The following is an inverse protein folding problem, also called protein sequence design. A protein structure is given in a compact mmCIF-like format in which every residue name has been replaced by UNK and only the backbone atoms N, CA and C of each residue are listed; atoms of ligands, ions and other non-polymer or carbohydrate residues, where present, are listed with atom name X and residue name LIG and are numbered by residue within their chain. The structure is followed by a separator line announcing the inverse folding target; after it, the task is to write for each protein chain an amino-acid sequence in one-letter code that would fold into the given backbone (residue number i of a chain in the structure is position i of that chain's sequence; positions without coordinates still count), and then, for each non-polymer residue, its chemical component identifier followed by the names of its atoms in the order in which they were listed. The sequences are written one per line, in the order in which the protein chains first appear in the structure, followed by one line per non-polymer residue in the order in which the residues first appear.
data_IF_704227391779
#
_entry.id   IF_704227391779
#
_cell.length_a   1.000
_cell.length_b   1.000
_cell.length_c   1.000
_cell.angle_alpha   90.00
_cell.angle_beta   90.00
_cell.angle_gamma   90.00
#
_symmetry.space_group_name_H-M   'P 1'
#
loop_
_entity.id
_entity.type
_entity.pdbx_description
1 polymer ?
#
# COMPACT_ATOMS: atom_id res chain seq x y z
N UNK A 1 -1.51 -5.78 -6.53
CA UNK A 1 -0.23 -6.61 -6.82
C UNK A 1 1.13 -5.41 -7.74
N UNK A 2 2.07 -5.43 -8.14
CA UNK A 2 2.43 -5.19 -9.64
C UNK A 2 1.90 -5.31 -11.11
N UNK A 3 1.42 -4.23 -11.55
CA UNK A 3 0.90 -4.56 -13.38
C UNK A 3 -0.18 -5.11 -13.16
N UNK A 4 -1.27 -4.92 -12.30
CA UNK A 4 -2.67 -5.45 -12.05
C UNK A 4 -3.47 -4.27 -12.27
N UNK A 5 -2.85 -2.87 -12.97
CA UNK A 5 -3.23 -1.80 -13.73
C UNK A 5 -3.66 -0.48 -13.05
N UNK A 6 -2.42 -0.21 -11.70
CA UNK A 6 -2.76 0.65 -10.79
C UNK A 6 -2.64 1.70 -11.38
N UNK A 7 -1.42 1.99 -12.55
CA UNK A 7 -1.01 3.32 -13.28
C UNK A 7 -2.45 4.17 -13.95
N UNK A 8 -2.91 2.71 -14.70
CA UNK A 8 -4.19 3.37 -15.21
C UNK A 8 -5.49 4.14 -14.42
N UNK A 9 -5.41 3.09 -13.52
CA UNK A 9 -6.55 3.46 -12.01
C UNK A 9 -6.30 5.14 -11.93
N UNK A 10 -5.09 5.18 -11.36
CA UNK A 10 -4.57 6.29 -10.60
C UNK A 10 -4.74 7.54 -11.86
N UNK A 11 -4.75 7.24 -13.44
CA UNK A 11 -5.05 8.35 -13.72
C UNK A 11 -6.31 8.72 -14.03
N UNK A 12 -7.19 7.21 -14.28
CA UNK A 12 -8.67 7.72 -14.29
C UNK A 12 -9.00 8.58 -13.04
N UNK A 13 -8.53 8.03 -12.11
CA UNK A 13 -8.92 8.83 -10.63
C UNK A 13 -8.40 10.82 -10.74
N UNK A 14 -7.12 10.58 -11.31
CA UNK A 14 -6.61 11.51 -11.33
C UNK A 14 -7.07 12.71 -12.32
N UNK A 15 -7.34 12.57 -13.25
CA UNK A 15 -8.22 13.02 -14.31
C UNK A 15 -9.25 14.05 -13.93
N UNK A 16 -9.84 13.83 -12.44
CA UNK A 16 -10.81 14.27 -11.62
C UNK A 16 -9.94 16.06 -11.45
N UNK A 17 -10.41 17.23 -10.93
CA UNK A 17 -9.76 18.18 -11.35
C UNK A 17 -9.37 18.53 -9.62
N UNK A 18 -9.81 17.99 -9.17
CA UNK A 18 -9.31 17.99 -7.32
C UNK A 18 -8.35 17.08 -6.82
N UNK A 19 -8.16 15.67 -7.66
CA UNK A 19 -7.08 15.05 -7.40
C UNK A 19 -5.81 15.10 -8.08
N UNK A 20 -4.71 15.07 -7.05
CA UNK A 20 -3.37 14.46 -7.83
C UNK A 20 -2.70 13.43 -7.70
N UNK A 21 -2.64 12.93 -9.10
CA UNK A 21 -1.68 11.83 -9.04
C UNK A 21 -0.49 11.58 -8.63
N UNK A 22 -0.04 11.49 -7.58
CA UNK A 22 1.60 11.21 -6.70
C UNK A 22 2.15 10.30 -7.12
N UNK A 23 1.93 9.18 -7.43
CA UNK A 23 2.54 7.70 -7.93
C UNK A 23 2.92 7.26 -7.20
N UNK A 24 4.16 6.60 -6.72
CA UNK A 24 4.55 5.32 -5.55
C UNK A 24 4.91 6.51 -5.03
N UNK A 25 4.40 6.45 -3.56
CA UNK A 25 5.50 7.37 -2.58
C UNK A 25 5.81 6.10 -1.49
N UNK A 26 7.12 6.73 -0.77
CA UNK A 26 7.89 6.16 -0.41
C UNK A 26 7.25 6.64 1.33
N UNK A 27 6.57 7.32 1.70
CA UNK A 27 6.51 8.09 2.92
C UNK A 27 5.72 7.01 3.68
N UNK A 28 4.85 6.37 3.27
CA UNK A 28 3.69 5.49 4.17
C UNK A 28 5.53 4.81 4.65
N UNK A 29 6.21 3.73 3.91
CA UNK A 29 6.89 2.78 4.23
C UNK A 29 7.66 3.56 5.52
N UNK A 30 8.53 4.86 5.26
CA UNK A 30 9.06 5.43 5.99
C UNK A 30 8.45 5.87 7.37
N UNK A 31 7.29 5.99 7.51
CA UNK A 31 6.75 6.37 9.02
C UNK A 31 6.37 4.90 9.32
N UNK A 32 6.08 3.70 9.00
CA UNK A 32 6.43 2.44 9.63
C UNK A 32 7.40 1.91 10.03
N UNK A 33 8.56 2.39 9.59
CA UNK A 33 10.16 1.63 9.77
C UNK A 33 10.14 2.87 10.92
N UNK A 34 9.92 4.04 11.34
CA UNK A 34 10.00 4.71 12.34
C UNK A 34 9.12 4.58 13.16
N UNK A 35 7.93 3.75 12.98
CA UNK A 35 6.89 2.93 14.25
C UNK A 35 7.49 1.63 14.65
N UNK A 36 8.12 0.85 13.42
CA UNK A 36 8.67 -0.20 14.39
C UNK A 36 9.78 -0.72 13.25
N UNK A 37 11.19 -0.36 14.21
CA UNK A 37 12.54 -0.39 12.81
C UNK A 37 12.57 -1.44 13.28
N UNK A 38 13.84 -2.06 12.47
CA UNK A 38 14.56 -3.36 12.05
C UNK A 38 14.95 -3.47 13.50
N UNK A 39 14.31 -4.67 13.89
CA UNK A 39 15.13 -5.42 15.63
C UNK A 39 13.82 -5.14 16.37
N UNK A 40 13.39 -4.71 15.98
CA UNK A 40 12.23 -4.18 17.26
C UNK A 40 11.58 -5.60 18.05
N UNK A 41 11.19 -5.30 19.31
CA UNK A 41 11.02 -6.58 19.45
C UNK A 41 9.76 -5.62 20.59
N UNK A 42 8.38 -6.74 20.42
CA UNK A 42 8.41 -7.87 19.35
C UNK A 42 8.13 -6.96 17.90
N UNK A 43 8.62 -7.41 16.53
CA UNK A 43 8.37 -7.07 15.14
C UNK A 43 7.11 -6.60 14.84
N UNK A 44 6.85 -5.83 13.93
CA UNK A 44 5.82 -5.69 13.03
C UNK A 44 5.31 -7.23 12.49
N UNK A 45 3.75 -7.87 12.73
CA UNK A 45 2.98 -6.91 12.75
C UNK A 45 1.98 -6.78 14.94
N UNK A 46 3.20 -7.99 14.88
CA UNK A 46 2.64 -8.10 16.95
C UNK A 46 2.83 -7.08 17.81
N UNK A 47 3.93 -6.25 17.11
CA UNK A 47 4.06 -4.81 18.14
C UNK A 47 2.61 -3.99 17.82
N UNK A 48 2.22 -4.17 17.19
CA UNK A 48 0.86 -3.03 16.81
C UNK A 48 0.17 -2.44 18.14
N UNK A 49 -0.45 -4.06 18.99
CA UNK A 49 -1.59 -4.58 20.13
C UNK A 49 -0.92 -3.25 20.85
N UNK A 50 0.31 -3.42 21.36
CA UNK A 50 0.96 -2.72 22.22
C UNK A 50 1.25 -0.94 21.77
N UNK A 51 1.52 -0.99 20.79
CA UNK A 51 2.11 0.81 20.15
C UNK A 51 0.87 1.57 20.84
N UNK A 52 1.44 2.88 21.60
CA UNK A 52 0.38 3.73 22.00
C UNK A 52 -0.68 4.01 20.74
N UNK A 53 -2.27 4.99 21.05
CA UNK A 53 -2.47 5.32 20.42
C UNK A 53 -1.72 6.48 20.16
N UNK A 54 -1.41 7.22 20.59
CA UNK A 54 -0.79 8.68 20.41
C UNK A 54 0.66 8.39 19.61
N UNK A 55 0.70 7.31 19.17
CA UNK A 55 2.12 7.44 18.19
C UNK A 55 1.34 6.63 16.89
N UNK A 56 0.51 6.59 16.86
CA UNK A 56 -0.54 5.79 16.10
C UNK A 56 -1.10 6.98 15.14
N UNK A 57 -1.74 8.35 15.88
CA UNK A 57 -1.81 9.25 15.52
C UNK A 57 -1.01 10.57 15.21
N UNK A 58 0.03 10.38 15.98
CA UNK A 58 0.93 11.24 15.18
C UNK A 58 1.37 10.87 14.14
N UNK A 59 1.77 9.37 13.79
CA UNK A 59 2.21 9.09 12.34
C UNK A 59 1.15 9.30 11.42
N UNK A 60 0.06 9.39 11.71
CA UNK A 60 -1.05 9.80 10.73
C UNK A 60 -1.15 11.25 10.53
N UNK A 61 -0.83 12.29 11.37
CA UNK A 61 -0.52 13.34 10.98
C UNK A 61 0.89 14.11 11.01
N UNK A 62 1.55 12.93 11.16
CA UNK A 62 2.74 13.27 10.30
C UNK A 62 2.98 13.05 8.41
N UNK A 63 2.09 12.03 8.32
CA UNK A 63 2.04 11.24 6.99
C UNK A 63 1.38 12.95 6.24
N UNK A 64 -0.28 13.28 6.84
CA UNK A 64 -0.73 13.83 5.92
C UNK A 64 -0.04 15.40 6.47
N UNK A 65 1.07 15.89 7.00
CA UNK A 65 1.37 16.97 6.83
C UNK A 65 2.75 16.65 5.73
N UNK A 66 3.23 15.63 5.74
CA UNK A 66 3.91 16.11 4.58
C UNK A 66 3.60 15.95 2.98
N UNK A 67 2.40 14.95 2.67
CA UNK A 67 1.42 15.21 2.10
C UNK A 67 1.06 16.29 1.14
N UNK A 68 0.48 17.17 2.28
CA UNK A 68 0.20 18.61 2.11
C UNK A 68 1.01 19.42 1.81
N UNK A 69 2.10 19.49 2.43
CA UNK A 69 3.74 19.96 2.48
C UNK A 69 4.11 20.44 0.70
N UNK A 70 4.14 18.64 0.39
CA UNK A 70 4.66 18.12 -1.06
C UNK A 70 3.88 18.70 -2.02
N UNK A 71 2.05 18.13 -1.84
CA UNK A 71 1.24 18.99 -2.88
C UNK A 71 0.26 19.94 -2.20
N UNK A 72 0.81 21.28 -1.97
CA UNK A 72 0.07 22.15 -1.74
C UNK A 72 -1.11 22.65 -2.95
N UNK A 73 -2.19 22.94 -2.07
CA UNK A 73 -3.58 23.52 -2.89
C UNK A 73 -4.69 22.07 -3.61
N UNK A 74 -4.16 20.77 -3.15
CA UNK A 74 -4.76 20.10 -4.04
C UNK A 74 -5.79 19.12 -2.72
N UNK A 75 -6.89 18.76 -2.77
CA UNK A 75 -7.78 18.54 -1.95
C UNK A 75 -7.80 17.11 -1.75
N UNK A 76 -7.58 16.54 -2.76
CA UNK A 76 -6.81 14.84 -2.49
C UNK A 76 -5.53 14.07 -3.34
N UNK A 77 -5.22 13.73 -3.03
CA UNK A 77 -3.90 12.94 -3.26
C UNK A 77 -4.00 11.47 -3.36
N UNK A 78 -3.26 10.79 -4.24
CA UNK A 78 -3.55 9.37 -4.31
C UNK A 78 -2.08 8.95 -3.79
N UNK A 79 -1.93 8.00 -2.88
CA UNK A 79 -0.91 7.14 -3.19
C UNK A 79 -0.56 5.78 -4.24
N UNK A 80 0.20 5.52 -5.02
CA UNK A 80 -0.41 4.65 -5.21
C UNK A 80 1.02 3.58 -5.84
N UNK A 81 1.38 3.15 -4.50
CA UNK A 81 2.31 1.78 -3.97
C UNK A 81 2.01 0.83 -4.24
N UNK A 82 2.08 -0.18 -5.01
CA UNK A 82 1.59 -1.51 -4.86
C UNK A 82 1.49 -2.33 -4.17
N UNK A 83 2.80 -1.63 -3.17
CA UNK A 83 3.21 -2.93 -2.03
C UNK A 83 2.55 -3.00 -0.41
N UNK A 84 1.64 -1.44 -0.44
CA UNK A 84 0.65 -1.05 0.33
C UNK A 84 -0.66 -2.04 0.54
N UNK A 85 -1.09 -2.94 -0.10
CA UNK A 85 -1.50 -4.12 0.27
C UNK A 85 -1.19 -4.55 1.35
N UNK A 86 -0.28 -4.90 2.35
CA UNK A 86 0.03 -5.24 3.27
C UNK A 86 0.42 -4.65 4.74
N UNK A 87 0.08 -3.02 4.45
CA UNK A 87 -0.22 -2.22 5.26
C UNK A 87 -1.54 -1.76 5.27
N UNK A 88 -2.65 -2.54 4.65
CA UNK A 88 -4.14 -1.61 4.85
C UNK A 88 -4.21 -1.65 6.70
N UNK A 89 -4.17 -2.54 7.26
CA UNK A 89 -4.76 -2.92 8.58
C UNK A 89 -4.05 -1.18 9.13
N UNK A 90 -2.73 -1.19 9.18
CA UNK A 90 -1.89 0.00 9.94
C UNK A 90 -2.48 1.75 8.91
N UNK A 91 -3.04 1.57 7.43
CA UNK A 91 -3.46 2.61 7.21
C UNK A 91 -4.76 3.12 7.30
N UNK A 92 -5.62 1.79 8.02
CA UNK A 92 -7.06 2.57 8.75
C UNK A 92 -6.41 2.77 10.09
N UNK A 93 -5.53 2.06 10.60
CA UNK A 93 -5.59 3.13 12.29
C UNK A 93 -4.95 4.65 12.07
N UNK A 94 -4.28 4.16 11.17
CA UNK A 94 -3.47 6.03 11.03
C UNK A 94 -3.92 6.67 10.13
N UNK A 95 -4.36 6.35 9.15
CA UNK A 95 -5.60 7.42 8.14
C UNK A 95 -7.04 6.81 8.03
N UNK A 96 -7.47 7.04 8.87
CA UNK A 96 -9.12 6.51 8.91
C UNK A 96 -9.54 7.06 7.76
N UNK A 97 -9.15 8.02 7.48
CA UNK A 97 -10.63 8.52 6.14
C UNK A 97 -10.14 8.32 4.93
N UNK A 98 -8.65 8.09 5.10
CA UNK A 98 -8.33 7.10 3.37
C UNK A 98 -9.25 6.27 3.13
N UNK A 99 -9.36 6.71 2.05
CA UNK A 99 -10.13 5.24 0.38
C UNK A 99 -8.95 4.56 -0.04
N UNK A 100 -9.89 3.31 0.22
CA UNK A 100 -8.43 2.10 -0.14
C UNK A 100 -9.21 1.85 -1.08
N UNK A 101 -8.66 1.68 -2.53
CA UNK A 101 -8.75 1.42 -3.95
C UNK A 101 -8.07 -0.21 -4.20
N UNK A 102 -8.29 -1.55 -4.53
CA UNK A 102 -8.18 -2.45 -4.79
C UNK A 102 -7.95 -2.63 -6.47
N UNK A 103 -6.96 -2.67 -7.08
CA UNK A 103 -6.92 -3.11 -8.34
C UNK A 103 -6.60 -4.75 -8.51
N UNK A 104 -7.40 -5.52 -8.62
CA UNK A 104 -7.18 -6.61 -9.37
C UNK A 104 -7.14 -6.94 -10.59
N UNK A 105 -6.68 -7.73 -10.89
CA UNK A 105 -6.45 -8.21 -12.66
C UNK A 105 -6.73 -10.18 -12.52
N UNK A 106 -6.52 -10.31 -13.19
CA UNK A 106 -6.23 -11.58 -14.16
C UNK A 106 -5.03 -12.42 -13.69
N UNK A 107 -4.88 -13.31 -12.98
CA UNK A 107 -3.43 -13.73 -12.06
C UNK A 107 -2.76 -14.28 -13.46
N UNK A 108 -2.95 -15.23 -14.48
CA UNK A 108 -2.09 -15.22 -15.28
C UNK A 108 -1.63 -14.05 -16.14
N UNK A 109 -2.18 -13.14 -16.26
CA UNK A 109 -2.32 -12.01 -16.74
C UNK A 109 -0.86 -10.95 -16.30
N UNK A 110 -1.52 -10.72 -14.70
CA UNK A 110 -0.43 -10.13 -13.70
C UNK A 110 0.99 -11.02 -13.82
N UNK A 111 0.82 -12.37 -13.32
CA UNK A 111 2.11 -12.96 -13.15
C UNK A 111 2.97 -13.09 -14.72
N UNK A 112 2.38 -12.99 -15.71
CA UNK A 112 2.95 -12.96 -17.04
C UNK A 112 3.93 -11.42 -17.25
N UNK A 113 3.23 -10.64 -16.76
CA UNK A 113 3.35 -9.32 -17.38
C UNK A 113 4.53 -8.95 -15.89
N UNK A 114 4.26 -9.43 -14.83
CA UNK A 114 5.46 -9.38 -14.03
C UNK A 114 7.17 -10.20 -14.08
N UNK A 115 6.65 -11.41 -14.41
CA UNK A 115 7.83 -12.05 -14.94
C UNK A 115 8.51 -11.43 -16.22
N UNK A 116 7.97 -10.29 -16.47
CA UNK A 116 8.14 -9.83 -18.62
C UNK A 116 9.00 -8.64 -18.14
N UNK A 117 9.40 -8.41 -16.28
CA UNK A 117 9.21 -6.88 -16.38
C UNK A 117 10.58 -7.47 -15.50
N UNK A 118 11.89 -6.09 -16.11
CA UNK A 118 12.93 -5.94 -15.16
C UNK A 118 12.67 -5.05 -13.74
N UNK A 119 12.93 -5.67 -12.43
CA UNK A 119 12.57 -4.39 -11.36
C UNK A 119 13.74 -4.53 -10.80
N UNK A 120 14.55 -3.01 -10.97
CA UNK A 120 15.88 -2.97 -10.10
C UNK A 120 16.16 -3.65 -8.96
N UNK A 121 15.07 -3.47 -8.01
CA UNK A 121 14.82 -3.80 -6.75
C UNK A 121 13.62 -4.17 -5.87
N UNK A 122 13.36 -5.25 -5.03
CA UNK A 122 12.33 -5.30 -4.26
C UNK A 122 11.52 -6.40 -4.71
N UNK A 123 11.94 -7.22 -5.97
CA UNK A 123 10.66 -8.14 -5.82
C UNK A 123 11.66 -9.33 -6.50
N UNK A 124 12.37 -10.13 -5.86
CA UNK A 124 12.99 -11.00 -6.11
C UNK A 124 12.20 -12.45 -6.76
N UNK A 125 10.77 -12.51 -6.05
CA UNK A 125 9.98 -13.53 -6.75
C UNK A 125 9.66 -13.05 -7.88
N UNK A 126 9.69 -11.96 -9.14
CA UNK A 126 9.52 -11.93 -9.78
C UNK A 126 10.35 -12.71 -10.89
N UNK A 127 11.17 -13.18 -10.46
CA UNK A 127 12.60 -13.87 -11.61
C UNK A 127 12.24 -15.49 -11.77
N UNK A 128 11.30 -16.17 -10.97
CA UNK A 128 10.93 -17.50 -10.82
C UNK A 128 9.46 -17.28 -10.64
N UNK A 129 8.93 -18.12 -11.99
CA UNK A 129 7.78 -18.54 -11.81
C UNK A 129 6.53 -19.07 -10.55
N UNK A 130 7.55 -19.98 -10.11
CA UNK A 130 7.13 -20.99 -8.41
C UNK A 130 6.61 -20.05 -7.81
N UNK A 131 8.19 -19.26 -7.15
CA UNK A 131 8.20 -18.06 -6.18
C UNK A 131 6.92 -17.08 -6.55
N UNK A 132 6.51 -16.48 -7.75
CA UNK A 132 6.11 -15.94 -8.10
C UNK A 132 4.48 -16.54 -8.18
N UNK A 133 3.67 -17.50 -8.32
CA UNK A 133 2.42 -18.05 -7.91
C UNK A 133 2.62 -18.02 -6.69
N UNK A 134 3.59 -18.58 -5.40
CA UNK A 134 3.58 -18.27 -4.30
C UNK A 134 3.27 -16.89 -4.09
N UNK A 135 3.81 -16.29 -4.71
CA UNK A 135 3.80 -14.96 -3.26
C UNK A 135 2.10 -14.31 -4.30
N UNK A 136 1.93 -14.55 -5.11
CA UNK A 136 0.57 -14.66 -5.61
C UNK A 136 -0.78 -14.92 -5.04
N UNK A 137 -0.90 -16.08 -4.43
CA UNK A 137 -1.85 -16.72 -3.57
C UNK A 137 -1.10 -15.90 -2.35
N UNK A 138 -0.48 -16.11 -1.86
CA UNK A 138 -0.04 -14.83 -0.52
C UNK A 138 -1.15 -14.33 -0.49
N UNK A 139 -0.59 -12.78 -1.67
CA UNK A 139 -1.64 -11.41 -2.19
C UNK A 139 -2.90 -11.54 -1.93
N UNK A 140 -3.49 -13.16 -2.53
CA UNK A 140 -4.95 -13.07 -2.52
C UNK A 140 -5.51 -13.39 -0.81
N UNK A 141 -4.27 -14.33 -0.58
CA UNK A 141 -4.86 -14.37 0.90
C UNK A 141 -4.70 -13.10 1.80
N UNK A 142 -3.76 -12.65 1.50
CA UNK A 142 -4.05 -11.04 2.05
C UNK A 142 -5.19 -10.34 1.98
N UNK A 143 -5.60 -10.15 0.82
CA UNK A 143 -7.01 -9.01 0.61
C UNK A 143 -8.15 -10.43 0.74
N UNK A 144 -7.89 -11.50 0.94
CA UNK A 144 -9.29 -12.08 1.26
C UNK A 144 -8.97 -11.77 2.98
N UNK A 145 -8.34 -12.07 3.70
CA UNK A 145 -8.02 -11.48 4.89
C UNK A 145 -8.87 -9.83 5.13
N UNK A 146 -8.34 -9.15 4.59
CA UNK A 146 -8.60 -7.76 4.96
C UNK A 146 -9.86 -7.30 4.39
N UNK A 147 -10.83 -8.34 3.55
CA UNK A 147 -12.43 -8.21 3.38
C UNK A 147 -13.16 -8.47 4.63
N UNK A 148 -12.10 -9.90 4.82
CA UNK A 148 -13.19 -10.41 6.19
C UNK A 148 -13.05 -9.45 7.74
N UNK A 149 -11.82 -9.05 8.28
CA UNK A 149 -11.85 -8.28 9.06
C UNK A 149 -11.79 -6.48 8.77
N UNK A 150 -11.94 -6.35 7.51
CA UNK A 150 -12.19 -4.72 7.47
C UNK A 150 -13.28 -4.62 6.46
N UNK A 151 -14.18 -5.12 6.70
CA UNK A 151 -15.20 -5.34 5.89
C UNK A 151 -15.87 -3.61 5.23
N UNK A 152 -15.71 -3.59 3.66
CA UNK A 152 -15.99 -2.30 3.31
C UNK A 152 -15.36 -0.99 3.09
N UNK A 153 -13.95 -1.77 3.62
CA UNK A 153 -13.02 -0.60 3.78
C UNK A 153 -12.87 -0.37 2.14
N UNK A 154 -12.56 -1.52 2.14
CA UNK A 154 -11.52 -2.26 0.80
C UNK A 154 -12.66 -1.85 -0.77
N UNK A 155 -12.33 -0.91 -1.50
CA UNK A 155 -13.33 -0.76 -2.94
C UNK A 155 -12.04 -1.61 -4.22
#
# INVERSE_FOLDING_TARGET
MPRSGTTLVEQIISSHPAVYGAGELVLLRSIMDGLYPPGATPPYPASVPVTPAEALRKAGRDYAEAIRAQYPGWRHVTDKMPGNFMLIGMIRLVLPNARIVHCARDARATCLSIFKTYFRNGHSYAYDLAELAEFHNLYTGMMEHWRQVLPGVVH
#
